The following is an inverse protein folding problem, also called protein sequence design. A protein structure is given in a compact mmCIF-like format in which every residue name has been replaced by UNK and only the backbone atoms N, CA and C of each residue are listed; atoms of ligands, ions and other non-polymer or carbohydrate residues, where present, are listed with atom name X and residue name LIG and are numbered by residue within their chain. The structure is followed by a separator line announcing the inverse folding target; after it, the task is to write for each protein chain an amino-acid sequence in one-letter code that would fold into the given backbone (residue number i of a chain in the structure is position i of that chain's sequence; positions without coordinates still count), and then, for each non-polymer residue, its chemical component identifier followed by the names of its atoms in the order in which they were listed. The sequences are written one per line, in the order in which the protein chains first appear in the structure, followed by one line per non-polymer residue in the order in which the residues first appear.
data_IF_728716333592
#
_entry.id   IF_728716333592
#
_cell.length_a   1.000
_cell.length_b   1.000
_cell.length_c   1.000
_cell.angle_alpha   90.00
_cell.angle_beta   90.00
_cell.angle_gamma   90.00
#
_symmetry.space_group_name_H-M   'P 1'
#
loop_
_entity.id
_entity.type
_entity.pdbx_description
1 polymer ?
#
# COMPACT_ATOMS: atom_id res chain seq x y z
N UNK A 1 6.67 -43.53 7.15
CA UNK A 1 6.39 -44.61 6.40
C UNK A 1 6.24 -43.54 5.36
N UNK A 2 6.49 -43.83 3.62
CA UNK A 2 6.04 -43.41 2.58
C UNK A 2 4.54 -42.88 2.48
N UNK A 3 3.68 -43.89 2.81
CA UNK A 3 2.22 -44.38 2.84
C UNK A 3 2.02 -43.14 3.32
N UNK A 4 2.06 -43.09 4.66
CA UNK A 4 1.42 -41.73 5.40
C UNK A 4 1.77 -40.27 4.47
N UNK A 5 2.95 -39.96 4.71
CA UNK A 5 3.04 -38.93 4.04
C UNK A 5 2.49 -38.69 2.84
N UNK A 6 1.95 -39.04 1.99
CA UNK A 6 1.43 -39.54 0.87
C UNK A 6 0.26 -38.97 1.10
N UNK A 7 -0.52 -40.15 2.63
CA UNK A 7 -1.89 -40.16 2.59
C UNK A 7 -2.62 -38.49 2.95
N UNK A 8 -1.19 -37.50 3.79
CA UNK A 8 -1.91 -36.32 4.26
C UNK A 8 -1.44 -35.27 3.48
N UNK A 9 -0.40 -35.92 2.51
CA UNK A 9 -0.52 -34.70 1.30
C UNK A 9 -2.07 -34.65 0.33
N UNK A 10 -1.98 -35.90 0.26
CA UNK A 10 -3.42 -36.27 -0.74
C UNK A 10 -4.81 -35.77 0.02
N UNK A 11 -4.39 -35.67 1.82
CA UNK A 11 -5.63 -35.21 2.29
C UNK A 11 -5.68 -33.61 2.41
N UNK A 12 -4.44 -33.30 2.19
CA UNK A 12 -4.84 -31.46 2.07
C UNK A 12 -4.70 -31.34 0.98
N UNK A 13 -4.48 -31.67 -0.21
CA UNK A 13 -4.77 -30.94 -1.98
C UNK A 13 -6.10 -31.31 -2.19
N UNK A 14 -7.00 -32.37 -1.15
CA UNK A 14 -8.64 -32.24 -1.66
C UNK A 14 -9.24 -31.32 -0.40
N UNK A 15 -8.59 -31.49 0.65
CA UNK A 15 -8.99 -30.94 1.28
C UNK A 15 -8.85 -28.85 1.01
N UNK A 16 -8.13 -29.00 0.52
CA UNK A 16 -7.45 -27.20 1.06
C UNK A 16 -8.81 -27.63 -0.62
N UNK A 17 -8.72 -27.85 -1.68
CA UNK A 17 -9.92 -28.03 -2.83
C UNK A 17 -11.47 -27.96 -2.78
N UNK A 18 -11.70 -28.91 -1.61
CA UNK A 18 -13.33 -28.64 -0.55
C UNK A 18 -13.37 -27.37 -0.11
N UNK A 19 -12.91 -27.14 0.85
CA UNK A 19 -12.66 -25.43 1.49
C UNK A 19 -12.53 -24.64 0.61
N UNK A 20 -12.04 -24.81 -0.57
CA UNK A 20 -11.50 -23.40 -1.37
C UNK A 20 -13.23 -23.12 -2.14
N UNK A 21 -13.77 -24.56 -2.40
CA UNK A 21 -14.81 -24.45 -3.39
C UNK A 21 -16.05 -24.29 -2.32
N UNK A 22 -16.35 -24.63 -0.77
CA UNK A 22 -17.31 -24.30 0.29
C UNK A 22 -17.30 -22.75 0.10
N UNK A 23 -15.99 -22.04 0.21
CA UNK A 23 -15.73 -20.54 0.29
C UNK A 23 -16.51 -19.88 -1.02
N UNK A 24 -16.10 -20.34 -2.19
CA UNK A 24 -16.91 -19.71 -3.30
C UNK A 24 -18.32 -19.82 -2.88
N UNK A 25 -18.68 -20.87 -2.47
CA UNK A 25 -20.55 -21.11 -2.14
C UNK A 25 -20.86 -19.90 -1.14
N UNK A 26 -19.75 -20.00 -0.13
CA UNK A 26 -20.72 -19.64 1.20
C UNK A 26 -20.25 -17.83 1.45
N UNK A 27 -19.14 -17.26 0.12
CA UNK A 27 -19.06 -15.80 0.58
C UNK A 27 -18.64 -15.09 -1.00
N UNK A 28 -18.60 -16.07 -2.50
CA UNK A 28 -18.41 -15.99 -3.41
C UNK A 28 -17.05 -15.34 -3.90
N UNK A 29 -16.90 -14.27 -2.96
CA UNK A 29 -15.22 -13.34 -3.09
C UNK A 29 -14.04 -13.47 -2.32
N UNK A 30 -13.21 -13.39 -2.78
CA UNK A 30 -11.72 -13.70 -1.84
C UNK A 30 -11.30 -12.16 -1.57
N UNK A 31 -11.28 -11.92 -0.86
CA UNK A 31 -10.30 -10.66 -0.10
C UNK A 31 -8.69 -10.85 0.24
N UNK A 32 -7.60 -10.10 0.35
CA UNK A 32 -5.96 -11.03 0.47
C UNK A 32 -6.27 -11.54 1.86
N UNK A 33 -6.86 -10.81 2.87
CA UNK A 33 -7.16 -11.52 4.62
C UNK A 33 -7.91 -12.60 4.53
N UNK A 34 -8.56 -12.94 3.94
CA UNK A 34 -9.34 -14.24 3.67
C UNK A 34 -8.48 -15.68 3.34
N UNK A 35 -7.96 -15.01 2.02
CA UNK A 35 -7.20 -16.09 1.85
C UNK A 35 -5.66 -16.91 2.83
N UNK A 36 -5.58 -16.10 3.62
CA UNK A 36 -4.63 -16.52 4.87
C UNK A 36 -4.95 -18.14 5.26
N UNK A 37 -6.67 -18.60 4.98
CA UNK A 37 -6.88 -19.62 5.83
C UNK A 37 -6.23 -20.73 4.74
N UNK A 38 -5.50 -20.46 3.67
CA UNK A 38 -5.16 -21.50 2.99
C UNK A 38 -3.60 -22.36 3.66
N UNK A 39 -3.00 -21.52 4.35
CA UNK A 39 -1.89 -21.71 5.16
C UNK A 39 -2.05 -21.88 6.41
N UNK A 40 -3.40 -21.24 7.26
CA UNK A 40 -3.87 -22.12 8.35
C UNK A 40 -4.38 -22.86 7.97
N UNK A 41 -5.22 -23.82 6.95
CA UNK A 41 -5.24 -24.96 6.94
C UNK A 41 -4.21 -26.19 6.93
N UNK A 42 -3.21 -25.67 5.72
CA UNK A 42 -2.21 -26.42 6.49
C UNK A 42 -1.81 -26.82 7.66
N UNK A 43 -1.53 -25.60 8.60
CA UNK A 43 -1.17 -26.22 9.77
C UNK A 43 -2.03 -26.91 10.69
N UNK A 44 -3.79 -26.83 10.77
CA UNK A 44 -4.30 -27.28 11.96
C UNK A 44 -5.53 -28.68 11.12
N UNK A 45 -4.82 -28.31 9.53
CA UNK A 45 -5.35 -29.72 9.01
C UNK A 45 -4.70 -30.96 8.85
N UNK A 46 -3.35 -30.53 9.18
CA UNK A 46 -2.49 -31.92 9.33
C UNK A 46 -2.25 -32.83 10.41
N UNK A 47 -2.95 -31.46 11.87
CA UNK A 47 -3.13 -31.95 12.74
C UNK A 47 -4.01 -33.78 12.95
N UNK A 48 -4.73 -33.27 12.62
CA UNK A 48 -5.81 -34.32 12.41
C UNK A 48 -5.28 -35.54 11.80
N UNK A 49 -4.55 -35.05 10.70
CA UNK A 49 -4.13 -36.16 9.93
C UNK A 49 -3.17 -37.73 10.72
N UNK A 50 -2.36 -36.36 11.33
CA UNK A 50 -0.70 -36.51 12.03
C UNK A 50 -1.34 -37.47 13.23
N UNK A 51 -2.12 -37.21 14.40
CA UNK A 51 -3.09 -37.58 15.74
C UNK A 51 -3.76 -39.06 15.15
N UNK A 52 -4.19 -39.03 13.72
CA UNK A 52 -4.71 -40.37 13.51
C UNK A 52 -3.71 -41.77 13.03
N UNK A 53 -2.85 -41.40 12.27
CA UNK A 53 -1.32 -41.76 11.63
C UNK A 53 -0.45 -42.43 12.69
N UNK A 54 -0.58 -41.68 13.93
CA UNK A 54 0.35 -41.89 14.74
C UNK A 54 -0.16 -43.14 15.61
N UNK A 55 -1.78 -42.58 16.32
CA UNK A 55 -2.33 -43.72 16.79
C UNK A 55 -2.98 -44.37 15.92
N UNK A 56 -3.15 -45.22 14.90
CA UNK A 56 -2.97 -45.88 14.10
C UNK A 56 -1.68 -46.91 13.79
N UNK A 57 -0.92 -46.41 13.81
CA UNK A 57 0.26 -47.20 13.56
C UNK A 57 1.19 -47.83 15.24
N UNK A 58 0.36 -46.87 15.96
CA UNK A 58 0.45 -47.59 17.45
C UNK A 58 -0.26 -48.98 17.51
N UNK A 59 -1.62 -48.96 16.71
CA UNK A 59 -2.65 -49.88 17.09
C UNK A 59 -2.71 -50.79 16.40
N UNK A 60 -1.77 -50.51 14.98
CA UNK A 60 -1.13 -51.87 14.29
C UNK A 60 -0.32 -52.28 14.70
N UNK A 61 0.46 -52.27 15.81
CA UNK A 61 1.61 -53.14 16.30
C UNK A 61 0.86 -54.53 16.98
N UNK A 62 -0.24 -54.07 17.91
CA UNK A 62 -1.01 -54.95 18.31
C UNK A 62 -2.10 -55.80 17.76
N UNK A 63 -2.50 -55.47 15.97
CA UNK A 63 -3.82 -55.75 15.74
C UNK A 63 -3.56 -55.93 14.50
N UNK A 64 -4.88 -56.43 13.57
CA UNK A 64 -4.69 -56.09 12.03
C UNK A 64 -5.05 -54.53 11.42
N UNK A 65 -5.61 -54.28 10.17
CA UNK A 65 -5.10 -53.32 9.65
C UNK A 65 -7.02 -52.56 10.16
N UNK A 66 -7.90 -53.53 9.54
CA UNK A 66 -9.24 -53.21 9.88
C UNK A 66 -9.10 -52.80 11.52
N UNK A 67 -9.01 -54.05 12.60
CA UNK A 67 -9.06 -53.67 13.98
C UNK A 67 -8.29 -52.61 14.45
N UNK A 68 -7.24 -52.13 14.09
CA UNK A 68 -6.56 -50.73 14.49
C UNK A 68 -6.72 -49.78 14.15
N UNK A 69 -7.76 -49.66 12.73
CA UNK A 69 -8.72 -49.00 12.19
C UNK A 69 -10.08 -48.60 13.10
N UNK A 70 -10.36 -49.29 13.42
CA UNK A 70 -11.66 -49.48 14.05
C UNK A 70 -11.38 -48.61 15.34
N UNK A 71 -10.74 -49.04 16.08
CA UNK A 71 -9.82 -48.63 17.84
C UNK A 71 -9.55 -47.24 17.39
N UNK A 72 -9.08 -47.17 16.24
CA UNK A 72 -8.24 -45.57 16.12
C UNK A 72 -9.43 -44.52 16.42
N UNK A 73 -10.30 -44.91 15.42
CA UNK A 73 -11.79 -43.66 15.01
C UNK A 73 -12.15 -43.80 16.68
N UNK A 74 -12.40 -44.89 16.73
CA UNK A 74 -13.40 -44.96 18.72
C UNK A 74 -12.45 -43.96 19.38
N UNK A 75 -11.46 -44.20 19.50
CA UNK A 75 -10.25 -43.58 20.85
C UNK A 75 -10.20 -42.60 20.41
N UNK A 76 -10.61 -41.37 19.30
CA UNK A 76 -9.43 -40.51 18.98
C UNK A 76 -10.65 -39.37 18.17
N UNK A 77 -12.10 -40.08 17.56
CA UNK A 77 -12.87 -39.13 17.18
C UNK A 77 -13.82 -38.26 17.96
N UNK A 78 -14.00 -38.68 19.91
CA UNK A 78 -14.04 -37.91 20.85
C UNK A 78 -13.55 -36.91 20.95
N UNK A 79 -11.95 -36.70 20.68
CA UNK A 79 -10.85 -36.02 21.02
C UNK A 79 -10.82 -34.71 19.93
N UNK A 80 -10.98 -35.31 18.55
CA UNK A 80 -10.78 -34.69 17.63
C UNK A 80 -12.64 -33.79 17.35
N UNK A 81 -13.28 -34.55 17.14
CA UNK A 81 -14.81 -33.69 17.61
C UNK A 81 -14.56 -32.00 18.39
N UNK A 82 -13.73 -32.57 19.62
CA UNK A 82 -13.92 -31.61 20.58
C UNK A 82 -13.22 -30.67 19.97
N UNK A 83 -12.10 -30.66 19.71
CA UNK A 83 -10.81 -29.67 19.08
C UNK A 83 -11.31 -29.02 17.85
N UNK A 84 -12.11 -29.82 16.88
CA UNK A 84 -12.98 -29.41 16.09
C UNK A 84 -14.01 -28.12 16.48
N UNK A 85 -14.87 -28.36 17.21
CA UNK A 85 -15.90 -27.71 17.78
C UNK A 85 -15.24 -26.15 18.88
N UNK A 86 -14.01 -26.47 19.29
CA UNK A 86 -13.49 -25.17 19.79
C UNK A 86 -13.02 -24.52 18.80
N UNK A 87 -12.26 -24.54 17.75
CA UNK A 87 -11.33 -24.28 17.10
C UNK A 87 -12.52 -23.56 15.95
N UNK A 88 -13.48 -24.20 15.31
CA UNK A 88 -14.78 -23.43 15.07
C UNK A 88 -15.92 -22.47 15.47
N UNK A 89 -15.77 -22.49 16.92
CA UNK A 89 -16.38 -21.85 17.68
C UNK A 89 -15.17 -20.33 17.84
N UNK A 90 -14.14 -20.29 18.25
CA UNK A 90 -13.22 -19.38 17.90
C UNK A 90 -12.95 -18.93 16.42
N UNK A 91 -13.12 -19.50 15.24
CA UNK A 91 -13.11 -18.45 14.23
C UNK A 91 -14.48 -17.99 13.90
N UNK A 92 -15.58 -18.39 13.98
CA UNK A 92 -16.98 -17.94 13.88
C UNK A 92 -17.21 -17.40 14.99
N UNK A 93 -15.95 -16.79 15.63
CA UNK A 93 -16.54 -15.68 16.53
C UNK A 93 -16.38 -14.46 15.87
N UNK A 94 -15.60 -14.45 14.90
CA UNK A 94 -15.47 -12.95 14.14
C UNK A 94 -16.63 -13.31 12.97
N UNK A 95 -17.29 -13.67 13.27
CA UNK A 95 -18.84 -14.08 11.84
C UNK A 95 -19.52 -12.61 12.33
N UNK A 96 -20.17 -12.30 13.22
CA UNK A 96 -20.75 -11.20 13.91
C UNK A 96 -20.36 -10.16 13.52
N UNK A 97 -18.66 -9.71 13.25
CA UNK A 97 -18.47 -8.48 12.97
C UNK A 97 -18.46 -7.94 12.10
N UNK A 98 -18.67 -6.22 12.29
CA UNK A 98 -18.50 -5.57 11.05
C UNK A 98 -17.05 -5.75 9.93
N UNK A 99 -16.29 -5.97 10.47
CA UNK A 99 -14.94 -6.33 9.61
C UNK A 99 -15.23 -7.38 8.63
N UNK A 100 -15.55 -7.05 7.46
CA UNK A 100 -15.77 -8.32 6.44
C UNK A 100 -14.95 -9.23 6.45
N UNK A 101 -13.33 -8.79 6.20
CA UNK A 101 -12.38 -9.29 6.12
C UNK A 101 -11.96 -10.77 7.20
N UNK A 102 -12.20 -10.66 8.10
CA UNK A 102 -12.40 -11.54 9.75
C UNK A 102 -13.26 -12.42 9.36
N UNK A 103 -14.58 -11.66 9.34
CA UNK A 103 -16.08 -12.66 9.19
C UNK A 103 -15.72 -13.75 7.91
N UNK A 104 -15.28 -13.16 6.94
CA UNK A 104 -15.31 -14.06 6.04
C UNK A 104 -14.30 -15.53 6.02
N UNK A 105 -12.86 -15.17 7.16
CA UNK A 105 -11.45 -15.92 7.33
C UNK A 105 -12.58 -16.58 8.43
N UNK A 106 -13.23 -16.40 9.61
CA UNK A 106 -13.84 -16.90 10.60
C UNK A 106 -14.73 -18.41 9.98
N UNK A 107 -15.43 -17.70 8.93
CA UNK A 107 -16.45 -18.71 8.01
C UNK A 107 -16.01 -20.04 7.34
N UNK A 108 -15.29 -19.27 6.35
CA UNK A 108 -13.95 -20.21 5.81
C UNK A 108 -13.51 -21.42 6.88
N UNK A 109 -12.44 -20.76 7.71
CA UNK A 109 -11.92 -21.41 8.64
C UNK A 109 -12.51 -22.58 9.45
N UNK A 110 -13.79 -21.98 10.04
CA UNK A 110 -14.59 -23.27 10.70
C UNK A 110 -14.96 -23.97 9.82
N UNK A 111 -15.63 -23.84 8.57
CA UNK A 111 -15.92 -24.68 7.41
C UNK A 111 -15.15 -25.88 6.91
N UNK A 112 -13.57 -25.13 6.90
CA UNK A 112 -12.44 -25.93 6.54
C UNK A 112 -11.85 -27.23 8.00
N UNK A 113 -12.48 -26.72 9.38
CA UNK A 113 -11.85 -27.51 10.25
C UNK A 113 -13.01 -28.45 9.96
N UNK A 114 -14.21 -28.56 9.45
CA UNK A 114 -15.14 -29.77 9.58
C UNK A 114 -14.73 -30.54 8.23
N UNK A 115 -14.44 -29.87 7.37
CA UNK A 115 -14.08 -31.00 6.14
C UNK A 115 -12.75 -31.64 6.69
N UNK A 116 -11.95 -30.74 7.28
CA UNK A 116 -10.43 -31.86 7.78
C UNK A 116 -11.12 -32.79 8.85
N UNK A 117 -11.83 -32.65 9.40
CA UNK A 117 -12.52 -33.65 10.48
C UNK A 117 -13.06 -34.61 9.81
N UNK A 118 -13.73 -34.36 8.62
CA UNK A 118 -14.62 -35.67 8.24
C UNK A 118 -13.92 -36.20 6.85
N UNK A 119 -12.41 -35.83 6.25
CA UNK A 119 -11.43 -36.26 5.56
C UNK A 119 -10.80 -37.09 6.29
N UNK A 120 -10.70 -36.81 7.34
CA UNK A 120 -9.77 -37.68 8.41
C UNK A 120 -10.35 -38.68 9.12
N UNK A 121 -11.69 -38.74 8.81
CA UNK A 121 -12.67 -39.71 9.17
C UNK A 121 -12.47 -40.53 8.45
N UNK A 122 -12.46 -40.17 7.04
CA UNK A 122 -13.27 -40.74 5.78
C UNK A 122 -11.92 -41.37 4.65
N UNK A 123 -11.09 -40.76 4.29
CA UNK A 123 -10.13 -40.81 3.73
C UNK A 123 -9.07 -41.39 3.72
N UNK A 124 -8.25 -40.94 5.16
CA UNK A 124 -7.54 -41.86 6.17
C UNK A 124 -7.85 -43.26 6.20
N UNK A 125 -8.81 -43.77 6.80
CA UNK A 125 -8.98 -44.70 7.03
C UNK A 125 -9.14 -45.96 5.54
N UNK A 126 -9.84 -45.07 4.62
CA UNK A 126 -10.01 -45.59 3.08
C UNK A 126 -8.49 -45.98 2.64
N UNK A 127 -7.89 -45.19 2.99
CA UNK A 127 -6.29 -44.75 2.09
C UNK A 127 -5.46 -46.54 2.73
N UNK A 128 -5.56 -46.21 4.23
CA UNK A 128 -4.70 -47.39 4.94
C UNK A 128 -5.47 -48.71 4.89
N UNK A 129 -6.30 -48.81 4.38
CA UNK A 129 -6.84 -49.86 4.22
C UNK A 129 -6.26 -50.94 3.13
N UNK A 130 -6.12 -50.24 1.70
CA UNK A 130 -5.32 -50.48 0.68
C UNK A 130 -3.73 -50.34 0.83
N UNK A 131 -3.31 -48.92 1.30
CA UNK A 131 -1.91 -48.57 1.51
C UNK A 131 -1.67 -48.92 3.14
N UNK A 132 -1.72 -49.63 3.95
CA UNK A 132 -0.74 -50.00 5.12
C UNK A 132 0.62 -49.75 4.92
N UNK A 133 0.49 -48.66 6.09
CA UNK A 133 2.37 -47.98 6.46
C UNK A 133 2.96 -49.20 7.10
N UNK A 134 4.36 -49.10 6.63
CA UNK A 134 5.35 -50.33 7.71
C UNK A 134 4.75 -49.60 8.91
N UNK A 135 4.75 -51.37 10.04
CA UNK A 135 4.77 -50.94 11.27
C UNK A 135 6.15 -50.73 12.04
N UNK A 136 6.12 -49.33 12.18
CA UNK A 136 7.38 -48.64 13.60
C UNK A 136 7.24 -49.37 14.52
N UNK A 137 8.11 -50.19 14.67
CA UNK A 137 8.54 -49.97 16.29
C UNK A 137 9.64 -49.68 16.60
N UNK A 138 8.94 -48.33 17.19
CA UNK A 138 9.82 -47.30 17.66
C UNK A 138 9.56 -47.81 19.40
N UNK A 139 11.17 -48.05 19.91
CA UNK A 139 11.50 -48.11 21.30
C UNK A 139 11.40 -46.75 21.71
N UNK A 140 10.09 -46.50 22.54
CA UNK A 140 9.69 -45.33 23.48
C UNK A 140 11.43 -45.21 24.23
N UNK A 141 12.53 -44.70 24.09
CA UNK A 141 13.40 -44.26 24.71
C UNK A 141 13.19 -43.12 25.82
N UNK A 142 13.39 -43.94 26.94
CA UNK A 142 12.81 -43.19 28.47
C UNK A 142 12.75 -41.61 28.34
N UNK A 143 11.85 -40.86 28.85
CA UNK A 143 12.15 -38.79 28.28
C UNK A 143 13.48 -38.52 29.47
N UNK A 144 14.27 -37.90 28.30
CA UNK A 144 15.77 -37.60 28.88
C UNK A 144 14.82 -36.21 29.91
N UNK A 145 14.01 -35.30 29.63
CA UNK A 145 13.55 -34.99 30.42
C UNK A 145 13.73 -34.81 31.99
N UNK A 146 13.86 -34.04 32.74
CA UNK A 146 14.12 -34.07 34.33
C UNK A 146 12.49 -34.67 34.42
N UNK A 147 11.67 -35.52 35.34
CA UNK A 147 10.21 -34.99 36.34
C UNK A 147 10.37 -33.69 37.22
N UNK A 148 10.12 -32.54 36.43
CA UNK A 148 9.70 -31.07 36.85
C UNK A 148 8.92 -31.27 37.97
N UNK A 149 8.77 -31.11 39.37
CA UNK A 149 7.67 -30.95 40.13
C UNK A 149 6.53 -29.56 39.47
N UNK A 150 5.52 -29.69 39.39
CA UNK A 150 4.70 -28.65 39.05
C UNK A 150 4.63 -27.55 40.11
N UNK A 151 5.08 -27.58 41.41
CA UNK A 151 5.28 -26.42 42.24
C UNK A 151 6.33 -26.01 41.40
N UNK A 152 7.52 -26.22 40.76
CA UNK A 152 8.48 -25.37 40.28
C UNK A 152 7.87 -24.22 39.47
N UNK A 153 6.98 -24.77 38.33
CA UNK A 153 6.47 -24.26 37.07
C UNK A 153 5.70 -22.92 37.64
N UNK A 154 4.93 -23.49 38.86
CA UNK A 154 4.29 -22.16 39.79
C UNK A 154 5.24 -20.91 39.82
N UNK A 155 6.42 -20.87 40.17
CA UNK A 155 7.51 -20.09 41.04
C UNK A 155 7.88 -19.38 40.00
N UNK A 156 8.42 -19.49 38.78
CA UNK A 156 8.40 -19.30 37.38
C UNK A 156 7.50 -18.72 36.42
N UNK A 157 6.54 -19.03 36.21
CA UNK A 157 5.18 -19.07 35.30
C UNK A 157 4.65 -17.52 36.12
N UNK A 158 3.95 -17.70 36.87
CA UNK A 158 3.66 -16.62 37.87
C UNK A 158 4.13 -15.22 37.45
N UNK A 159 5.25 -15.20 38.38
CA UNK A 159 5.97 -13.58 37.93
C UNK A 159 6.34 -13.69 36.77
N UNK A 160 6.82 -14.66 35.92
CA UNK A 160 7.30 -14.38 34.40
C UNK A 160 5.76 -13.60 33.80
N UNK A 161 4.52 -14.33 34.06
CA UNK A 161 3.25 -13.50 33.58
C UNK A 161 2.78 -12.63 34.40
N UNK A 162 3.58 -12.14 35.40
CA UNK A 162 3.32 -10.45 35.97
C UNK A 162 4.21 -9.66 35.61
N UNK A 163 5.08 -9.97 35.03
CA UNK A 163 6.23 -9.49 34.34
C UNK A 163 5.73 -9.03 32.66
N UNK A 164 5.30 -9.90 32.59
CA UNK A 164 4.58 -9.80 30.57
C UNK A 164 3.84 -8.79 30.82
N UNK A 165 2.82 -9.15 31.81
CA UNK A 165 1.49 -7.97 31.69
C UNK A 165 2.18 -6.48 32.49
N UNK A 166 3.11 -6.36 33.35
CA UNK A 166 3.77 -4.89 33.65
C UNK A 166 4.10 -3.97 32.01
N UNK A 167 4.60 -5.43 31.63
CA UNK A 167 5.38 -4.65 30.40
C UNK A 167 4.28 -4.39 29.23
N UNK A 168 2.82 -5.30 29.06
CA UNK A 168 2.33 -5.13 28.17
C UNK A 168 1.28 -3.47 28.52
N UNK A 169 1.55 -2.93 29.53
CA UNK A 169 0.81 -2.00 29.69
C UNK A 169 1.20 -0.63 28.95
N UNK A 170 2.65 -0.30 28.41
CA UNK A 170 2.85 0.49 27.04
C UNK A 170 2.48 -0.32 25.67
N UNK A 171 1.67 -0.74 25.45
CA UNK A 171 1.22 -1.33 24.69
C UNK A 171 0.12 -0.45 23.59
N UNK A 172 0.59 0.58 22.90
CA UNK A 172 0.03 1.68 21.39
C UNK A 172 -0.51 0.69 20.49
N UNK A 173 -1.70 0.97 20.20
CA UNK A 173 -2.41 0.64 19.33
C UNK A 173 -2.27 2.16 17.73
N UNK A 174 -2.09 1.18 16.86
CA UNK A 174 -1.35 2.30 15.67
C UNK A 174 -2.82 1.96 14.40
N UNK A 175 -3.38 3.39 14.49
CA UNK A 175 -4.05 3.79 13.72
C UNK A 175 -4.24 3.76 12.39
N UNK A 176 -2.80 4.14 11.87
CA UNK A 176 -3.04 4.21 10.20
C UNK A 176 -2.80 3.03 9.58
N UNK A 177 -3.40 2.82 8.97
CA UNK A 177 -3.67 2.04 7.67
C UNK A 177 -2.61 2.49 6.96
N UNK A 178 -2.05 3.70 6.27
CA UNK A 178 -0.61 3.44 5.48
C UNK A 178 0.56 2.75 6.37
N UNK A 179 0.45 2.65 7.91
CA UNK A 179 1.33 1.52 8.03
C UNK A 179 1.28 0.07 8.02
N UNK A 180 0.26 -0.63 7.07
CA UNK A 180 0.04 -1.71 7.10
C UNK A 180 0.65 -2.75 5.39
N UNK A 181 0.59 -1.10 4.83
CA UNK A 181 0.72 -1.45 3.26
C UNK A 181 2.57 -1.28 2.82
N UNK A 182 2.88 -2.24 2.12
CA UNK A 182 4.14 -2.25 1.49
C UNK A 182 4.71 -0.78 1.06
N UNK A 183 5.91 -0.42 1.81
CA UNK A 183 6.83 0.73 2.28
C UNK A 183 7.31 0.66 0.80
N UNK A 184 7.66 -0.05 0.32
CA UNK A 184 8.65 -0.48 -1.07
C UNK A 184 7.86 -0.49 -2.64
N UNK A 185 6.95 -0.26 -2.72
CA UNK A 185 6.04 -0.31 -3.78
C UNK A 185 5.90 0.97 -3.96
N UNK A 186 6.16 1.00 -5.51
CA UNK A 186 6.11 2.04 -6.19
C UNK A 186 4.82 3.23 -6.17
N UNK A 187 3.72 2.45 -5.82
CA UNK A 187 2.27 3.42 -5.97
C UNK A 187 2.53 4.35 -4.19
N UNK A 188 3.05 3.49 -3.39
CA UNK A 188 3.50 3.76 -1.06
C UNK A 188 4.37 5.34 -1.55
N UNK A 189 6.01 4.88 -2.20
CA UNK A 189 6.51 5.80 -2.24
C UNK A 189 5.84 7.14 -3.34
N UNK A 190 5.46 7.18 -4.26
CA UNK A 190 5.38 8.01 -5.04
C UNK A 190 3.92 8.77 -4.08
N UNK A 191 3.02 8.26 -3.27
CA UNK A 191 2.22 9.00 -2.21
C UNK A 191 2.64 9.89 -1.48
N UNK A 192 3.57 9.36 -0.55
CA UNK A 192 4.86 9.67 0.04
C UNK A 192 5.39 11.15 -0.70
N UNK A 193 5.86 10.64 -1.98
CA UNK A 193 6.38 12.27 -2.55
C UNK A 193 4.89 13.27 -2.71
N UNK A 194 4.01 13.07 -3.53
CA UNK A 194 2.95 13.73 -3.52
C UNK A 194 2.60 14.51 -2.06
N UNK A 195 2.67 14.07 -1.09
CA UNK A 195 2.41 14.15 0.11
C UNK A 195 3.34 15.15 0.91
N UNK A 196 4.74 14.71 0.73
CA UNK A 196 5.91 16.01 0.76
C UNK A 196 5.70 17.26 0.23
N UNK A 197 5.52 17.03 -1.29
CA UNK A 197 5.64 18.15 -2.07
C UNK A 197 4.23 18.84 -1.82
N UNK A 198 3.07 18.37 -0.97
CA UNK A 198 1.73 19.02 -0.86
C UNK A 198 0.88 19.18 -2.04
N UNK A 199 0.74 18.21 -2.90
CA UNK A 199 0.49 17.73 -3.99
C UNK A 199 -1.26 17.52 -4.18
N UNK A 200 -0.92 16.15 -2.93
CA UNK A 200 -1.94 15.23 -2.99
C UNK A 200 -1.51 14.70 -1.30
N UNK A 201 -2.98 14.49 -0.79
CA UNK A 201 -2.78 13.86 0.71
C UNK A 201 -4.42 13.00 1.07
N UNK A 202 -3.79 11.96 1.34
CA UNK A 202 -5.05 11.36 1.81
C UNK A 202 -5.97 11.56 3.27
N UNK A 203 -4.98 12.46 4.01
CA UNK A 203 -5.96 13.51 5.44
C UNK A 203 -6.78 13.96 4.73
N UNK A 204 -6.81 14.16 3.83
CA UNK A 204 -7.84 16.02 3.34
C UNK A 204 -9.28 15.33 3.42
N UNK A 205 -10.48 15.92 4.21
CA UNK A 205 -12.05 15.96 4.36
C UNK A 205 -12.58 16.67 3.16
N UNK A 206 -13.46 16.21 2.42
CA UNK A 206 -14.03 16.58 1.47
C UNK A 206 -15.74 16.98 2.12
N UNK A 207 -15.94 18.16 2.13
CA UNK A 207 -17.48 18.36 2.63
C UNK A 207 -18.42 19.08 1.24
N UNK A 208 -19.23 18.72 1.40
CA UNK A 208 -20.32 19.11 0.22
C UNK A 208 -20.81 20.37 0.77
N UNK A 209 -20.73 21.56 0.34
CA UNK A 209 -21.90 22.82 0.77
C UNK A 209 -23.06 23.22 -0.12
N UNK A 210 -24.33 23.40 0.28
CA UNK A 210 -25.22 23.34 -0.90
C UNK A 210 -25.47 24.89 -1.74
N UNK A 211 -24.61 25.49 -1.34
CA UNK A 211 -24.23 26.86 -2.14
C UNK A 211 -22.90 27.52 -2.08
N UNK A 212 -22.69 28.45 -3.11
CA UNK A 212 -21.57 29.49 -2.81
C UNK A 212 -21.57 29.98 -1.38
N UNK A 213 -22.64 30.33 -1.43
CA UNK A 213 -22.51 31.63 0.25
C UNK A 213 -22.26 30.58 1.19
N UNK A 214 -22.41 29.15 1.57
CA UNK A 214 -22.92 28.47 2.58
C UNK A 214 -21.15 27.78 2.96
N UNK A 215 -20.74 27.67 1.55
CA UNK A 215 -18.66 27.37 1.32
C UNK A 215 -18.30 28.25 1.70
N UNK A 216 -18.81 29.25 1.55
CA UNK A 216 -17.86 30.91 1.96
C UNK A 216 -17.58 30.90 3.78
N UNK A 217 -18.70 30.59 4.38
CA UNK A 217 -19.18 30.82 5.73
C UNK A 217 -18.21 29.70 6.45
N UNK A 218 -18.88 28.21 5.66
CA UNK A 218 -18.07 27.00 5.98
C UNK A 218 -16.33 26.94 5.91
N UNK A 219 -15.77 28.10 4.69
CA UNK A 219 -14.34 28.30 5.08
C UNK A 219 -13.57 28.92 6.08
N UNK A 220 -14.93 30.01 6.32
CA UNK A 220 -14.24 30.80 7.42
C UNK A 220 -14.52 30.11 8.68
N UNK A 221 -15.30 29.28 8.82
CA UNK A 221 -15.61 28.36 10.31
C UNK A 221 -14.24 27.38 10.28
N UNK A 222 -14.17 26.78 9.19
CA UNK A 222 -13.16 25.71 9.41
C UNK A 222 -11.24 26.53 9.51
N UNK A 223 -11.30 26.96 8.70
CA UNK A 223 -9.72 28.25 8.47
C UNK A 223 -10.15 29.02 10.74
N UNK A 224 -10.39 28.75 10.80
CA UNK A 224 -10.19 29.36 12.19
C UNK A 224 -10.06 28.27 13.44
N UNK A 225 -10.27 27.10 13.09
CA UNK A 225 -9.78 25.55 13.66
C UNK A 225 -8.23 25.64 13.88
N UNK A 226 -7.86 25.54 15.23
CA UNK A 226 -6.06 25.54 15.40
C UNK A 226 -5.87 23.94 14.35
N UNK A 227 -6.18 22.93 14.32
CA UNK A 227 -5.99 21.68 13.91
C UNK A 227 -6.03 22.22 12.19
N UNK A 228 -6.82 22.66 11.27
CA UNK A 228 -7.23 23.04 10.03
C UNK A 228 -6.23 24.09 9.20
N UNK A 229 -5.64 23.25 8.15
CA UNK A 229 -4.13 24.00 7.86
C UNK A 229 -4.93 24.84 6.48
N UNK A 230 -5.40 24.10 5.53
CA UNK A 230 -5.91 25.20 4.36
C UNK A 230 -7.26 24.56 4.10
N UNK A 231 -8.35 25.49 3.65
CA UNK A 231 -9.69 24.96 3.28
C UNK A 231 -9.76 25.55 1.78
N UNK A 232 -9.67 24.47 0.55
CA UNK A 232 -10.43 25.10 -0.38
C UNK A 232 -11.91 25.06 -1.24
N UNK A 233 -11.92 25.96 -1.87
CA UNK A 233 -13.67 25.62 -1.84
C UNK A 233 -13.39 26.36 -4.01
N UNK A 234 -14.53 25.83 -4.23
CA UNK A 234 -14.20 26.41 -6.01
C UNK A 234 -14.06 27.34 -6.01
N UNK A 235 -14.51 28.96 -5.89
CA UNK A 235 -14.51 30.26 -6.14
C UNK A 235 -12.83 30.29 -5.54
N UNK A 236 -11.94 29.66 -4.42
CA UNK A 236 -10.65 30.06 -5.14
C UNK A 236 -9.66 30.06 -5.71
N UNK A 237 -10.28 28.85 -6.97
CA UNK A 237 -9.48 28.71 -8.36
C UNK A 237 -9.90 29.90 -9.17
N UNK A 238 -10.84 30.72 -8.40
CA UNK A 238 -10.94 32.51 -9.41
C UNK A 238 -10.26 33.34 -8.56
N UNK A 239 -9.16 34.09 -9.74
CA UNK A 239 -8.17 35.41 -8.84
C UNK A 239 -8.92 36.22 -8.42
N UNK A 240 -8.81 36.95 -7.33
CA UNK A 240 -9.00 38.01 -6.69
C UNK A 240 -8.47 39.34 -7.88
N UNK A 241 -9.37 40.24 -7.90
CA UNK A 241 -8.93 41.89 -8.33
C UNK A 241 -8.32 41.38 -9.69
N UNK A 242 -9.38 40.66 -10.58
CA UNK A 242 -8.96 40.44 -11.93
C UNK A 242 -8.58 41.67 -12.46
N UNK A 243 -9.59 42.73 -12.30
CA UNK A 243 -10.06 44.00 -13.00
C UNK A 243 -8.14 44.88 -12.72
N UNK A 244 -7.44 45.06 -11.81
CA UNK A 244 -6.61 45.55 -11.91
C UNK A 244 -5.15 44.52 -12.14
N UNK A 245 -5.27 43.61 -11.77
CA UNK A 245 -4.32 42.76 -12.73
C UNK A 245 -4.20 42.64 -14.14
N UNK A 246 -5.29 42.81 -14.55
CA UNK A 246 -5.90 43.12 -16.28
C UNK A 246 -4.89 43.93 -16.78
N UNK A 247 -5.13 45.47 -15.71
CA UNK A 247 -4.47 46.38 -17.05
C UNK A 247 -3.08 46.31 -16.46
N UNK A 248 -2.45 45.62 -15.08
CA UNK A 248 -1.16 45.51 -15.04
C UNK A 248 -0.34 44.67 -16.57
N UNK A 249 -0.92 43.58 -16.69
CA UNK A 249 -0.58 42.73 -17.88
C UNK A 249 -0.86 43.22 -19.41
N UNK A 250 -1.80 44.19 -19.00
CA UNK A 250 -1.89 44.74 -20.39
C UNK A 250 -0.91 45.48 -20.44
N UNK A 251 -0.57 46.79 -19.66
CA UNK A 251 0.77 47.60 -19.95
C UNK A 251 2.17 46.76 -19.68
N UNK A 252 2.28 45.66 -19.22
CA UNK A 252 3.54 44.85 -19.11
C UNK A 252 3.00 44.28 -20.68
N UNK A 253 2.36 43.73 -21.05
CA UNK A 253 2.15 43.16 -22.73
C UNK A 253 2.59 43.95 -23.77
N UNK A 254 2.00 45.56 -23.62
CA UNK A 254 2.80 46.53 -24.52
C UNK A 254 3.82 46.60 -24.73
N UNK A 255 4.67 46.45 -23.50
CA UNK A 255 6.20 46.99 -23.19
C UNK A 255 6.77 45.74 -23.76
N UNK A 256 6.38 44.97 -24.06
CA UNK A 256 6.84 43.47 -24.69
C UNK A 256 6.14 42.93 -26.29
N UNK A 257 5.54 43.97 -26.82
CA UNK A 257 5.08 43.47 -27.92
C UNK A 257 5.99 43.73 -28.98
N UNK A 258 6.83 44.46 -28.68
CA UNK A 258 7.91 44.54 -29.41
C UNK A 258 9.44 43.50 -29.64
N UNK A 259 9.10 42.71 -28.77
CA UNK A 259 9.72 41.35 -28.95
C UNK A 259 9.77 41.08 -30.05
N UNK A 260 10.86 40.96 -30.81
CA UNK A 260 11.39 40.72 -32.25
C UNK A 260 11.33 39.35 -32.26
N UNK A 261 10.35 38.81 -33.31
CA UNK A 261 10.13 37.06 -33.35
C UNK A 261 11.56 36.67 -33.50
N UNK A 262 11.92 35.70 -32.98
CA UNK A 262 13.20 34.96 -33.02
C UNK A 262 13.11 33.63 -34.23
N UNK A 263 13.40 34.43 -35.32
CA UNK A 263 13.46 33.80 -36.55
C UNK A 263 14.80 32.41 -36.13
N UNK A 264 14.38 31.54 -37.17
CA UNK A 264 15.62 30.20 -37.15
C UNK A 264 16.59 30.79 -37.80
N UNK A 265 17.95 31.17 -36.77
CA UNK A 265 18.58 32.19 -37.21
C UNK A 265 19.70 31.32 -38.25
N UNK A 266 19.95 31.80 -39.44
CA UNK A 266 20.96 31.49 -39.91
C UNK A 266 22.35 30.74 -39.40
N UNK A 267 22.63 29.58 -39.88
CA UNK A 267 24.05 28.77 -38.67
C UNK A 267 25.13 29.67 -38.23
N UNK A 268 25.24 30.08 -37.37
CA UNK A 268 25.68 31.31 -37.08
C UNK A 268 27.83 31.12 -37.33
N UNK A 269 28.50 31.59 -38.42
CA UNK A 269 29.70 31.44 -38.90
C UNK A 269 30.61 32.11 -37.75
N UNK A 270 30.02 32.49 -36.68
CA UNK A 270 30.50 33.50 -35.73
C UNK A 270 30.95 33.30 -34.16
N UNK A 271 30.63 31.76 -34.07
CA UNK A 271 30.72 31.12 -32.64
C UNK A 271 32.31 31.74 -31.77
N UNK A 272 33.20 31.49 -32.99
CA UNK A 272 34.57 31.21 -31.95
C UNK A 272 34.96 32.78 -31.87
N UNK A 273 34.82 33.75 -32.18
CA UNK A 273 34.74 35.04 -31.95
C UNK A 273 34.19 35.49 -30.48
N UNK A 274 33.17 35.13 -30.49
CA UNK A 274 31.93 35.04 -29.27
C UNK A 274 32.61 34.34 -28.28
N UNK A 275 33.26 33.54 -28.01
CA UNK A 275 33.59 32.71 -27.21
C UNK A 275 35.20 33.42 -26.87
N UNK A 276 36.25 34.08 -28.11
CA UNK A 276 37.35 34.86 -27.57
C UNK A 276 36.95 36.07 -27.16
N UNK A 277 35.67 36.63 -27.46
CA UNK A 277 35.56 38.10 -26.55
C UNK A 277 34.83 37.59 -25.18
N UNK A 278 34.00 36.39 -25.05
CA UNK A 278 33.94 35.91 -24.17
C UNK A 278 34.89 35.87 -22.53
N UNK A 279 35.83 35.20 -23.42
CA UNK A 279 37.33 34.75 -22.92
C UNK A 279 38.07 35.96 -22.48
N UNK A 280 38.08 37.14 -23.32
CA UNK A 280 38.53 38.50 -23.05
C UNK A 280 38.04 38.87 -22.36
N UNK A 281 37.06 38.72 -21.78
CA UNK A 281 35.89 39.86 -21.12
C UNK A 281 35.72 39.19 -19.32
N UNK A 282 36.06 37.58 -19.52
CA UNK A 282 36.63 37.38 -18.14
C UNK A 282 37.83 37.55 -17.39
N UNK A 283 38.66 38.13 -17.94
CA UNK A 283 39.87 38.83 -17.66
C UNK A 283 39.87 40.53 -16.67
N UNK A 284 38.40 41.22 -17.10
CA UNK A 284 38.55 42.23 -16.63
C UNK A 284 37.41 42.15 -15.25
N UNK A 285 36.78 41.17 -15.06
CA UNK A 285 35.82 40.98 -14.02
C UNK A 285 36.86 40.21 -13.00
N UNK A 286 36.20 39.99 -11.68
CA UNK A 286 37.08 39.54 -10.03
C UNK A 286 37.09 38.69 -10.35
N UNK A 287 38.07 38.11 -9.34
CA UNK A 287 38.65 36.85 -8.86
C UNK A 287 37.96 35.80 -8.77
N UNK A 288 36.25 36.12 -8.34
CA UNK A 288 35.41 35.22 -7.71
C UNK A 288 34.60 34.91 -8.91
N UNK A 289 33.76 36.02 -9.91
CA UNK A 289 33.52 35.61 -11.19
C UNK A 289 34.12 34.66 -11.83
N UNK A 290 35.20 35.23 -11.99
CA UNK A 290 36.15 34.67 -13.27
C UNK A 290 36.19 32.69 -12.65
N UNK A 291 36.31 32.59 -11.28
CA UNK A 291 36.28 31.17 -11.13
C UNK A 291 35.19 30.44 -11.37
N UNK A 292 33.60 31.48 -11.34
CA UNK A 292 32.50 31.08 -11.29
C UNK A 292 32.23 30.20 -12.95
N UNK A 293 33.22 31.57 -13.77
CA UNK A 293 32.76 31.04 -15.06
C UNK A 293 33.50 30.34 -15.95
N UNK A 294 35.04 30.02 -15.13
CA UNK A 294 35.77 28.87 -16.33
C UNK A 294 35.36 28.02 -16.29
N UNK A 295 34.80 27.15 -15.88
CA UNK A 295 33.44 25.82 -16.27
C UNK A 295 33.03 26.16 -17.74
N UNK A 296 32.35 27.12 -17.80
CA UNK A 296 31.67 27.63 -18.82
C UNK A 296 32.42 27.53 -19.74
N UNK A 297 33.37 28.26 -19.83
CA UNK A 297 34.60 28.77 -21.09
C UNK A 297 34.82 27.40 -21.33
N UNK A 298 35.38 26.49 -20.58
CA UNK A 298 36.11 25.10 -20.47
C UNK A 298 35.01 24.16 -21.96
N UNK A 299 33.70 24.49 -21.62
CA UNK A 299 31.97 23.46 -22.00
C UNK A 299 32.27 24.56 -23.67
N UNK A 300 31.99 26.05 -23.43
CA UNK A 300 32.35 26.65 -24.71
C UNK A 300 32.70 26.23 -25.67
N UNK A 301 34.12 26.24 -25.39
CA UNK A 301 35.63 25.77 -25.97
C UNK A 301 35.86 24.39 -26.92
N UNK A 302 34.56 23.47 -26.14
CA UNK A 302 34.79 22.10 -26.58
C UNK A 302 33.42 21.96 -27.74
N UNK A 303 32.24 22.76 -27.11
CA UNK A 303 31.39 23.14 -28.54
C UNK A 303 31.88 23.48 -29.73
N UNK A 304 32.59 24.29 -29.62
CA UNK A 304 33.02 25.20 -30.78
C UNK A 304 34.00 24.43 -31.27
N UNK A 305 34.94 23.49 -31.26
CA UNK A 305 35.32 22.24 -31.68
C UNK A 305 34.30 21.42 -32.21
N UNK A 306 33.23 21.53 -31.98
CA UNK A 306 32.52 20.05 -32.45
C UNK A 306 31.27 21.01 -33.66
N UNK A 307 31.50 20.40 -34.62
CA UNK A 307 30.11 21.30 -35.12
C UNK A 307 28.44 20.67 -35.12
N UNK A 308 28.44 19.45 -35.52
CA UNK A 308 27.44 18.60 -35.06
C UNK A 308 26.37 19.11 -33.56
N UNK A 309 27.44 19.15 -33.00
CA UNK A 309 27.18 19.91 -30.90
C UNK A 309 26.75 21.10 -30.72
N UNK A 310 27.26 22.06 -31.61
CA UNK A 310 27.04 23.25 -32.18
C UNK A 310 25.60 23.65 -32.37
N UNK A 311 25.37 22.57 -33.52
CA UNK A 311 23.91 22.53 -34.91
C UNK A 311 23.11 22.20 -33.74
N UNK A 312 23.05 20.90 -32.91
CA UNK A 312 22.51 20.33 -31.82
C UNK A 312 21.55 21.29 -30.63
N UNK A 313 23.17 22.10 -30.13
CA UNK A 313 22.51 23.06 -28.76
C UNK A 313 21.98 24.20 -29.39
N UNK A 314 22.22 24.68 -30.85
CA UNK A 314 22.02 25.87 -30.74
C UNK A 314 20.26 25.80 -31.05
N UNK A 315 19.91 24.84 -32.08
CA UNK A 315 18.33 24.04 -32.24
C UNK A 315 17.83 23.89 -30.86
N UNK A 316 18.20 23.74 -30.15
CA UNK A 316 17.53 23.13 -28.71
C UNK A 316 17.48 24.77 -27.85
N UNK A 317 18.65 25.58 -27.94
CA UNK A 317 18.37 26.98 -27.74
C UNK A 317 17.11 27.80 -27.94
N UNK A 318 17.24 27.68 -29.41
CA UNK A 318 16.01 28.00 -30.07
C UNK A 318 14.60 27.49 -30.19
N UNK A 319 14.38 26.71 -30.24
CA UNK A 319 12.95 25.81 -29.46
C UNK A 319 12.99 25.96 -28.04
N UNK A 320 13.73 26.23 -26.86
CA UNK A 320 13.46 26.51 -25.60
C UNK A 320 12.72 28.30 -25.56
N UNK A 321 13.95 28.86 -26.58
CA UNK A 321 13.05 30.04 -26.59
C UNK A 321 12.02 30.89 -26.96
N UNK A 322 12.11 30.02 -28.09
CA UNK A 322 10.69 30.21 -28.90
C UNK A 322 9.14 29.74 -28.11
N UNK A 323 9.55 28.74 -27.01
CA UNK A 323 8.82 27.48 -26.16
C UNK A 323 8.44 28.92 -25.17
N UNK A 324 9.48 29.46 -24.70
CA UNK A 324 9.86 30.19 -23.39
C UNK A 324 8.76 31.99 -23.43
N UNK A 325 9.14 32.33 -24.79
CA UNK A 325 8.39 33.41 -25.35
C UNK A 325 6.98 33.37 -25.82
N UNK A 326 6.06 32.09 -26.28
CA UNK A 326 5.12 31.54 -26.25
C UNK A 326 4.16 31.84 -25.27
N UNK A 327 5.00 30.68 -24.18
CA UNK A 327 4.47 30.79 -23.00
C UNK A 327 4.63 32.46 -21.90
N UNK A 328 5.59 32.85 -22.27
CA UNK A 328 5.11 34.31 -21.37
C UNK A 328 3.93 35.12 -22.66
N UNK A 329 3.95 35.29 -23.43
CA UNK A 329 2.79 36.09 -24.70
C UNK A 329 1.75 35.39 -24.18
N UNK A 330 1.49 33.91 -23.71
CA UNK A 330 0.13 33.45 -23.53
C UNK A 330 -0.37 33.79 -22.01
N UNK A 331 0.67 33.93 -21.10
CA UNK A 331 0.51 34.62 -19.71
C UNK A 331 0.19 36.23 -19.96
N UNK A 332 0.98 36.74 -20.70
CA UNK A 332 0.78 38.55 -20.41
C UNK A 332 -0.78 39.11 -21.61
N UNK A 333 -0.72 37.58 -21.70
CA UNK A 333 -2.08 38.42 -22.90
C UNK A 333 -3.79 37.32 -22.09
N UNK A 334 -3.79 36.90 -21.05
CA UNK A 334 -4.57 36.54 -19.78
C UNK A 334 -5.90 37.19 -19.81
N UNK A 335 -7.01 36.97 -19.91
CA UNK A 335 -7.89 37.41 -19.29
C UNK A 335 -9.13 37.20 -18.46
N UNK A 336 -10.02 38.14 -17.77
CA UNK A 336 -10.46 37.98 -16.89
C UNK A 336 -11.65 36.80 -17.09
N UNK A 337 -11.76 36.34 -16.35
CA UNK A 337 -12.77 34.76 -16.47
C UNK A 337 -13.56 34.70 -15.21
N UNK A 338 -14.96 34.13 -15.41
CA UNK A 338 -15.70 33.90 -14.25
C UNK A 338 -16.31 32.43 -13.89
N UNK A 339 -17.11 32.24 -13.38
CA UNK A 339 -16.97 30.09 -12.93
C UNK A 339 -17.97 29.63 -14.28
N UNK A 340 -18.65 30.43 -14.82
CA UNK A 340 -18.69 29.68 -16.15
C UNK A 340 -18.29 29.44 -17.07
N UNK A 341 -17.08 30.11 -17.19
CA UNK A 341 -15.87 30.21 -17.99
C UNK A 341 -15.25 28.94 -17.98
N UNK A 342 -15.51 28.22 -17.01
CA UNK A 342 -14.49 27.19 -16.50
C UNK A 342 -15.15 26.26 -17.51
N UNK A 343 -14.24 24.82 -17.46
CA UNK A 343 -14.31 24.22 -18.56
C UNK A 343 -15.32 23.23 -17.78
N UNK A 344 -16.37 22.75 -18.24
CA UNK A 344 -17.12 22.03 -17.65
C UNK A 344 -16.34 20.63 -16.79
N UNK A 345 -16.00 20.02 -17.39
CA UNK A 345 -15.54 19.02 -17.12
C UNK A 345 -14.20 19.16 -15.72
N UNK A 346 -13.91 20.22 -15.53
CA UNK A 346 -13.38 20.70 -14.17
C UNK A 346 -14.19 21.17 -13.42
N UNK A 347 -15.53 21.51 -14.07
CA UNK A 347 -16.29 22.76 -12.90
C UNK A 347 -17.73 21.26 -12.11
N UNK A 348 -17.54 20.06 -12.86
CA UNK A 348 -18.13 19.05 -12.47
C UNK A 348 -17.43 18.15 -11.37
N UNK A 349 -16.00 18.65 -11.28
CA UNK A 349 -15.52 17.82 -10.40
C UNK A 349 -15.48 18.78 -8.75
N UNK A 350 -15.57 20.10 -9.28
CA UNK A 350 -15.84 20.65 -7.78
C UNK A 350 -17.33 21.14 -7.27
N UNK A 351 -18.41 20.97 -8.10
CA UNK A 351 -19.75 21.35 -8.22
C UNK A 351 -20.92 20.38 -8.85
N UNK A 352 -21.68 20.14 -8.00
CA UNK A 352 -22.31 18.72 -8.39
C UNK A 352 -23.33 19.38 -9.35
N UNK A 353 -24.60 18.95 -10.26
CA UNK A 353 -25.54 18.97 -10.81
C UNK A 353 -26.74 19.69 -9.91
N UNK A 354 -26.62 19.46 -9.01
CA UNK A 354 -27.38 19.50 -7.69
C UNK A 354 -26.48 21.46 -7.30
N UNK A 355 -25.87 21.62 -7.67
CA UNK A 355 -24.99 23.13 -7.20
C UNK A 355 -24.77 23.13 -5.92
N UNK A 356 -24.59 22.23 -5.40
CA UNK A 356 -23.49 21.92 -4.22
C UNK A 356 -21.81 22.16 -4.94
N UNK A 357 -21.11 23.17 -3.31
CA UNK A 357 -19.87 23.22 -3.51
C UNK A 357 -18.83 21.96 -2.68
N UNK A 358 -18.07 21.63 -3.28
CA UNK A 358 -16.78 20.91 -2.98
C UNK A 358 -15.96 21.87 -2.19
N UNK A 359 -16.21 21.83 -0.64
CA UNK A 359 -14.58 22.24 0.41
C UNK A 359 -14.04 21.21 0.57
N UNK A 360 -12.65 21.02 0.03
CA UNK A 360 -11.38 20.42 0.43
C UNK A 360 -10.94 20.67 1.69
N UNK A 361 -10.80 20.24 3.07
CA UNK A 361 -10.10 20.50 4.57
C UNK A 361 -9.06 19.86 4.60
N UNK A 362 -7.88 20.43 4.70
CA UNK A 362 -6.30 20.06 4.86
C UNK A 362 -6.01 20.16 5.86
N UNK A 363 -5.40 19.31 7.07
CA UNK A 363 -4.55 19.15 8.58
C UNK A 363 -4.32 20.30 8.81
N UNK A 364 -3.57 20.90 9.58
CA UNK A 364 -2.40 21.96 9.57
C UNK A 364 -1.12 21.11 9.65
N UNK A 365 -0.95 19.88 10.20
CA UNK A 365 0.03 19.14 10.48
C UNK A 365 0.38 18.75 9.08
N UNK A 366 1.44 18.37 8.87
CA UNK A 366 2.11 16.68 7.30
C UNK A 366 2.28 16.35 8.37
N UNK A 367 0.89 14.58 7.92
CA UNK A 367 0.86 13.81 7.93
C UNK A 367 2.07 13.18 6.93
N UNK A 368 3.17 12.84 7.20
CA UNK A 368 3.63 12.51 5.60
C UNK A 368 4.46 11.09 6.73
N UNK A 369 4.61 11.00 7.62
CA UNK A 369 5.40 9.86 8.53
C UNK A 369 4.24 8.91 8.74
N UNK A 370 4.72 7.41 9.03
CA UNK A 370 4.18 6.53 9.18
C UNK A 370 3.62 6.36 10.81
N UNK A 371 4.89 7.30 11.44
CA UNK A 371 5.02 7.10 12.63
C UNK A 371 3.82 8.25 13.49
N UNK A 372 3.62 9.37 13.07
CA UNK A 372 3.46 10.78 13.30
C UNK A 372 1.60 10.97 13.36
N UNK A 373 0.95 10.12 13.38
CA UNK A 373 -0.70 10.12 12.95
C UNK A 373 -1.32 9.45 14.24
#
# INVERSE_FOLDING_TARGET
STSIITAIFAMLIIGISLTLGFATLTIGSFNTLSMIFVVMFFGLGVDFAVHFSLRFQVGLRDGSVSSSLLSTSKDLLPALLLCTATSMLAFLSFAPTAYLGLAELGIISAGGMSIALFLTMTLLPAWFTQWSPATIVTRVTANPLPQLKISWLGYFVIPLGLVAAFIAKDITFDYNVLAMRDENSEATQTLLTLQEAQLATDYSISVLADSATSAARLKQHLTSLPLVGDVTTPLDFLPSEQSTKQLMLQETAALYANIEEVLPGEPNQQLEPAVDYFKASLQTVDAESRAQYQPLLHTLNAIVKNPERQAQINQNIHRQVQVALNHLNKMLTARPFSIEDIPAAFKGRLITDKNQYLVSVQPKHKLNSRIET
#
